data_IF_108226041385
#
_entry.id   IF_108226041385
#
_cell.length_a   1.000
_cell.length_b   1.000
_cell.length_c   1.000
_cell.angle_alpha   90.00
_cell.angle_beta   90.00
_cell.angle_gamma   90.00
#
_symmetry.space_group_name_H-M   'P 1'
#
loop_
_entity.id
_entity.type
_entity.pdbx_description
1 polymer ?
#
# COMPACT_ATOMS: atom_id res chain seq x y z
N UNK A 1 22.43 -13.40 12.01
CA UNK A 1 22.39 -11.83 11.60
C UNK A 1 23.12 -12.06 10.38
N UNK A 2 21.86 -11.34 8.98
CA UNK A 2 22.45 -11.02 7.97
C UNK A 2 23.89 -10.12 8.02
N UNK A 3 24.65 -10.41 6.82
CA UNK A 3 25.44 -9.34 6.83
C UNK A 3 25.15 -8.05 6.30
N UNK A 4 25.71 -6.46 6.67
CA UNK A 4 25.03 -5.53 6.30
C UNK A 4 26.07 -5.55 4.98
N UNK A 5 25.07 -5.56 3.85
CA UNK A 5 25.37 -5.76 2.63
C UNK A 5 25.70 -3.78 2.90
N UNK A 6 26.20 -2.93 1.55
CA UNK A 6 26.32 -1.70 1.57
C UNK A 6 25.14 -0.66 1.03
N UNK A 7 24.15 -1.64 0.32
CA UNK A 7 23.11 -1.39 -0.75
C UNK A 7 22.08 -0.92 0.53
N UNK A 8 22.15 -2.24 1.69
CA UNK A 8 21.00 -2.14 2.68
C UNK A 8 21.61 -1.18 3.35
N UNK A 9 21.94 -0.48 3.76
CA UNK A 9 22.91 0.50 4.56
C UNK A 9 21.72 1.95 3.54
N UNK A 10 22.72 2.38 2.26
CA UNK A 10 22.14 2.94 1.62
C UNK A 10 20.19 3.17 1.66
N UNK A 11 19.64 1.77 1.71
CA UNK A 11 18.67 1.89 1.34
C UNK A 11 17.81 2.65 2.46
N UNK A 12 18.55 2.20 3.97
CA UNK A 12 17.96 2.32 5.19
C UNK A 12 17.78 4.20 5.49
N UNK A 13 18.96 4.92 4.77
CA UNK A 13 19.13 6.03 5.08
C UNK A 13 18.12 6.70 3.63
N UNK A 14 17.67 6.28 3.10
CA UNK A 14 17.11 6.81 1.88
C UNK A 14 15.79 6.45 1.83
N UNK A 15 15.54 5.51 2.16
CA UNK A 15 13.97 4.95 1.63
C UNK A 15 12.42 5.88 2.40
N UNK A 16 13.09 5.95 3.41
CA UNK A 16 11.58 6.56 3.76
C UNK A 16 10.30 5.64 3.87
N UNK A 17 9.15 6.20 3.56
CA UNK A 17 7.91 5.53 3.54
C UNK A 17 7.79 4.73 1.84
N UNK A 18 8.82 5.03 1.01
CA UNK A 18 8.94 5.00 -0.62
C UNK A 18 8.71 3.15 -0.75
N UNK A 19 8.16 2.46 -1.65
CA UNK A 19 8.55 1.56 -1.83
C UNK A 19 9.40 0.95 -3.05
N UNK A 20 10.15 -0.48 -2.94
CA UNK A 20 11.32 -1.01 -3.33
C UNK A 20 10.81 -2.10 -4.29
N UNK A 21 11.23 -2.00 -5.00
CA UNK A 21 11.21 -3.32 -5.96
C UNK A 21 12.31 -3.79 -6.87
N UNK A 22 12.27 -5.10 -7.25
CA UNK A 22 13.18 -5.75 -7.83
C UNK A 22 14.54 -6.65 -7.02
N UNK A 23 15.71 -7.08 -7.64
CA UNK A 23 16.43 -8.54 -6.97
C UNK A 23 17.13 -8.01 -5.74
N UNK A 24 16.70 -7.89 -4.62
CA UNK A 24 17.00 -7.81 -3.43
C UNK A 24 17.82 -8.94 -2.85
N UNK A 25 17.13 -10.31 -3.01
CA UNK A 25 17.09 -11.86 -2.52
C UNK A 25 15.55 -11.33 -2.10
N UNK A 26 14.97 -13.08 -2.09
CA UNK A 26 13.54 -13.46 -1.20
C UNK A 26 13.95 -12.88 0.44
N UNK A 27 12.60 -11.89 0.60
CA UNK A 27 12.28 -11.53 2.08
C UNK A 27 13.44 -10.50 2.45
N UNK A 28 14.23 -10.28 1.79
CA UNK A 28 15.43 -9.02 2.14
C UNK A 28 14.00 -8.17 2.76
N UNK A 29 13.21 -7.30 1.63
CA UNK A 29 12.44 -5.86 2.33
C UNK A 29 11.89 -6.26 3.69
N UNK A 30 11.06 -7.79 3.93
CA UNK A 30 11.07 -8.03 5.64
C UNK A 30 11.80 -7.80 6.58
N UNK A 31 12.88 -8.51 6.29
CA UNK A 31 14.10 -8.58 7.42
C UNK A 31 14.72 -7.07 7.62
N UNK A 32 14.64 -6.34 6.51
CA UNK A 32 14.97 -5.02 6.72
C UNK A 32 14.27 -3.90 6.64
N UNK A 33 12.84 -3.92 7.02
CA UNK A 33 10.89 -3.72 6.95
C UNK A 33 11.36 -2.78 6.22
N UNK A 34 12.22 -3.35 5.03
CA UNK A 34 11.10 -1.97 3.53
C UNK A 34 10.18 -2.45 2.85
N UNK A 35 9.23 -1.55 2.11
CA UNK A 35 8.19 -1.38 2.07
C UNK A 35 8.55 -2.15 0.29
N UNK A 36 8.01 -3.58 -0.05
CA UNK A 36 7.90 -4.50 -1.27
C UNK A 36 6.70 -4.64 -1.77
N UNK A 37 6.74 -4.90 -2.60
CA UNK A 37 5.36 -5.16 -3.35
C UNK A 37 5.51 -6.59 -3.78
N UNK A 38 6.37 -7.69 -3.63
CA UNK A 38 6.30 -8.68 -3.61
C UNK A 38 7.05 -9.53 -2.78
N UNK A 39 6.61 -11.16 -2.42
CA UNK A 39 6.55 -11.64 -1.48
C UNK A 39 6.30 -13.02 -2.08
N UNK A 40 7.23 -14.19 -1.28
CA UNK A 40 7.19 -15.52 -1.19
C UNK A 40 6.11 -16.00 0.39
N UNK A 41 5.35 -16.99 -0.10
CA UNK A 41 3.99 -17.19 1.47
C UNK A 41 3.67 -15.90 1.47
N UNK A 42 3.32 -15.03 1.03
CA UNK A 42 2.45 -13.57 1.35
C UNK A 42 0.98 -14.06 1.18
N UNK A 43 0.45 -14.03 2.86
CA UNK A 43 -0.85 -13.27 3.40
C UNK A 43 -1.14 -11.93 2.72
N UNK A 44 -1.61 -12.56 1.77
CA UNK A 44 -2.19 -11.12 0.55
C UNK A 44 -3.87 -11.30 0.21
N UNK A 45 -4.41 -10.21 0.60
CA UNK A 45 -6.05 -10.26 0.24
C UNK A 45 -6.33 -10.30 -1.55
N UNK A 46 -7.28 -11.73 -1.67
CA UNK A 46 -7.75 -11.73 -3.01
C UNK A 46 -7.97 -10.58 -4.10
N UNK A 47 -8.52 -9.58 -3.79
CA UNK A 47 -8.18 -8.12 -4.41
C UNK A 47 -6.77 -7.80 -5.17
N UNK A 48 -6.34 -7.84 -3.91
CA UNK A 48 -4.55 -7.23 -4.33
C UNK A 48 -4.07 -7.93 -5.06
N UNK A 49 -4.14 -9.46 -5.49
CA UNK A 49 -3.12 -10.25 -6.15
C UNK A 49 -4.43 -9.92 -7.55
N UNK A 50 -5.82 -9.93 -7.80
CA UNK A 50 -6.46 -9.73 -8.79
C UNK A 50 -5.96 -8.54 -9.78
N UNK A 51 -5.53 -7.51 -8.95
CA UNK A 51 -5.09 -6.03 -9.58
C UNK A 51 -3.50 -6.06 -9.85
N UNK A 52 -2.62 -7.31 -9.29
CA UNK A 52 -1.15 -7.57 -9.81
C UNK A 52 -1.58 -8.35 -11.41
N UNK A 53 -2.29 -9.49 -11.04
CA UNK A 53 -2.35 -10.22 -11.96
C UNK A 53 -2.83 -9.43 -13.51
N UNK A 54 -3.92 -8.39 -13.13
CA UNK A 54 -4.18 -7.04 -14.16
C UNK A 54 -3.23 -6.34 -14.95
N UNK A 55 -2.26 -6.68 -14.40
CA UNK A 55 -1.27 -5.93 -14.82
C UNK A 55 -0.67 -6.28 -16.43
N UNK A 56 -0.69 -7.74 -16.28
CA UNK A 56 -0.47 -8.56 -17.53
C UNK A 56 -0.69 -7.88 -18.61
N UNK A 57 -2.57 -7.63 -18.89
CA UNK A 57 -3.30 -7.60 -19.64
C UNK A 57 -4.44 -7.00 -19.79
N UNK A 58 -4.82 -6.36 -18.27
CA UNK A 58 -5.40 -5.55 -18.33
C UNK A 58 -6.72 -6.55 -17.29
N UNK A 59 -6.91 -8.03 -17.24
CA UNK A 59 -7.64 -8.61 -17.50
C UNK A 59 -7.87 -8.83 -15.86
N UNK A 60 -9.08 -9.15 -15.13
CA UNK A 60 -8.65 -9.44 -13.80
C UNK A 60 -8.88 -11.23 -13.71
N UNK A 61 -8.42 -11.41 -13.24
CA UNK A 61 -7.63 -13.49 -13.39
C UNK A 61 -7.81 -13.81 -11.51
N UNK A 62 -8.37 -14.98 -11.82
CA UNK A 62 -8.26 -15.42 -10.08
C UNK A 62 -6.67 -15.68 -9.77
N UNK A 63 -6.29 -15.20 -8.64
CA UNK A 63 -4.59 -15.04 -8.50
C UNK A 63 -4.03 -16.69 -7.80
N UNK A 64 -2.92 -16.78 -7.83
CA UNK A 64 -2.09 -18.25 -7.51
C UNK A 64 -1.73 -18.04 -5.93
N UNK A 65 -2.09 -18.79 -5.15
CA UNK A 65 -2.01 -18.72 -3.42
C UNK A 65 -0.95 -18.86 -3.10
N UNK A 66 -0.70 -17.90 -2.65
CA UNK A 66 0.47 -17.95 -1.60
C UNK A 66 2.03 -17.27 -2.25
N UNK A 67 2.27 -16.29 -3.26
CA UNK A 67 2.45 -16.00 -4.07
C UNK A 67 2.02 -14.74 -4.68
N UNK A 68 3.20 -13.46 -4.82
CA UNK A 68 2.69 -12.16 -5.32
C UNK A 68 3.46 -12.07 -6.11
N UNK A 69 3.86 -12.31 -6.96
CA UNK A 69 4.83 -12.04 -7.98
C UNK A 69 4.63 -10.87 -9.50
N UNK A 70 5.15 -9.49 -9.39
CA UNK A 70 4.51 -8.41 -9.61
C UNK A 70 5.19 -8.98 -11.51
N UNK A 71 4.53 -8.88 -12.38
CA UNK A 71 4.59 -9.17 -13.98
C UNK A 71 5.99 -7.75 -14.14
N UNK A 72 6.94 -8.18 -14.39
CA UNK A 72 7.96 -7.15 -15.03
C UNK A 72 7.42 -6.86 -15.94
N UNK A 73 7.50 -7.62 -17.06
CA UNK A 73 7.87 -7.55 -18.71
C UNK A 73 6.56 -7.64 -19.14
N UNK A 74 5.38 -6.09 -18.87
CA UNK A 74 3.65 -6.56 -19.02
C UNK A 74 3.42 -5.56 -19.83
N UNK A 75 1.82 -5.10 -20.17
CA UNK A 75 1.81 -3.65 -20.40
C UNK A 75 1.00 -2.66 -19.72
N UNK A 76 1.13 -3.22 -18.58
CA UNK A 76 0.45 -1.77 -17.64
C UNK A 76 1.99 -1.63 -16.07
N UNK A 77 2.96 -2.78 -16.44
CA UNK A 77 4.25 -2.65 -15.54
C UNK A 77 4.57 -1.11 -14.87
N UNK A 78 4.34 -0.22 -15.81
CA UNK A 78 4.91 0.92 -15.11
C UNK A 78 3.78 1.88 -15.05
N UNK A 79 2.63 1.66 -15.54
CA UNK A 79 1.16 2.01 -14.39
C UNK A 79 1.39 1.86 -13.32
N UNK A 80 1.27 0.64 -13.37
CA UNK A 80 1.04 -0.50 -11.79
C UNK A 80 1.93 0.02 -10.67
N UNK A 81 3.67 0.64 -11.66
CA UNK A 81 4.34 0.23 -10.38
C UNK A 81 4.68 1.94 -9.99
N UNK A 82 3.87 2.66 -11.13
CA UNK A 82 3.54 4.43 -10.57
C UNK A 82 2.42 4.34 -9.44
N UNK A 83 1.64 3.75 -9.54
CA UNK A 83 0.02 3.84 -8.47
C UNK A 83 0.73 3.09 -7.36
N UNK A 84 1.38 2.10 -7.28
CA UNK A 84 2.22 1.41 -5.95
C UNK A 84 3.53 2.44 -5.51
N UNK A 85 3.61 3.50 -5.66
CA UNK A 85 4.70 4.25 -5.54
C UNK A 85 6.03 3.99 -5.13
N UNK A 86 6.25 2.47 -6.48
CA UNK A 86 7.50 2.25 -6.58
C UNK A 86 9.09 3.23 -6.95
N UNK A 87 9.07 4.02 -5.69
CA UNK A 87 9.91 5.00 -5.91
C UNK A 87 11.58 4.41 -6.37
N UNK A 88 11.98 3.51 -5.99
CA UNK A 88 13.53 2.80 -6.08
C UNK A 88 13.13 1.41 -6.33
N UNK A 89 14.24 0.86 -7.62
CA UNK A 89 14.31 -0.28 -8.61
C UNK A 89 15.60 -0.94 -7.98
N UNK A 90 16.09 -1.63 -7.39
CA UNK A 90 17.58 -2.36 -7.12
C UNK A 90 17.43 -3.71 -7.93
N UNK A 91 18.26 -3.54 -8.45
CA UNK A 91 19.14 -4.09 -9.93
C UNK A 91 20.31 -5.45 -9.55
N UNK A 92 20.40 -6.94 -9.91
CA UNK A 92 21.76 -7.10 -9.28
C UNK A 92 22.51 -7.22 -10.47
N UNK A 93 23.90 -5.80 -10.78
CA UNK A 93 24.59 -6.27 -11.93
C UNK A 93 24.90 -7.64 -12.35
N UNK A 94 25.09 -8.46 -12.15
CA UNK A 94 24.52 -9.84 -12.79
C UNK A 94 23.45 -10.73 -13.40
N UNK A 95 22.16 -9.91 -13.22
CA UNK A 95 21.11 -10.08 -14.08
C UNK A 95 20.98 -8.82 -15.22
N UNK A 96 22.19 -8.63 -15.53
CA UNK A 96 22.31 -7.48 -16.64
C UNK A 96 20.98 -7.57 -17.34
N UNK A 97 20.98 -7.73 -18.59
CA UNK A 97 19.54 -7.60 -19.62
C UNK A 97 18.75 -8.61 -19.60
N UNK A 98 18.67 -9.43 -18.65
CA UNK A 98 17.75 -10.71 -19.12
C UNK A 98 16.29 -10.32 -18.51
N UNK A 99 15.41 -11.84 -19.09
CA UNK A 99 14.43 -11.50 -19.19
C UNK A 99 13.46 -11.54 -17.44
N UNK A 100 14.37 -11.71 -16.69
CA UNK A 100 14.30 -12.24 -15.11
C UNK A 100 14.00 -10.55 -14.81
N UNK A 101 15.03 -9.48 -15.40
CA UNK A 101 15.25 -8.22 -14.60
C UNK A 101 13.89 -7.42 -15.17
N UNK A 102 13.63 -6.42 -14.11
CA UNK A 102 12.89 -5.43 -14.82
C UNK A 102 13.15 -4.68 -15.63
N UNK A 103 12.69 -4.22 -16.72
CA UNK A 103 13.54 -3.26 -17.64
C UNK A 103 13.71 -1.81 -18.28
N UNK A 104 14.01 -1.77 -16.50
CA UNK A 104 14.16 0.11 -16.49
C UNK A 104 15.16 0.92 -17.98
N UNK A 105 15.94 0.11 -18.01
CA UNK A 105 16.62 0.27 -19.30
C UNK A 105 15.58 0.93 -20.76
N UNK A 106 14.33 0.68 -20.75
CA UNK A 106 13.36 0.89 -21.81
C UNK A 106 13.00 2.32 -21.77
N UNK A 107 13.41 2.85 -20.21
CA UNK A 107 12.32 4.12 -19.94
C UNK A 107 13.18 5.05 -19.48
N UNK A 108 13.50 6.60 -20.05
CA UNK A 108 14.27 7.48 -20.07
C UNK A 108 14.41 7.85 -18.61
N UNK A 109 13.33 7.79 -17.76
CA UNK A 109 12.62 8.52 -16.60
C UNK A 109 13.31 7.61 -15.25
N UNK A 110 14.06 6.97 -15.25
CA UNK A 110 14.98 6.14 -14.39
C UNK A 110 16.38 6.74 -13.98
N UNK A 111 16.66 7.38 -13.34
CA UNK A 111 17.83 7.81 -12.62
C UNK A 111 18.71 6.93 -11.77
N UNK A 112 20.02 6.06 -12.04
CA UNK A 112 20.73 5.38 -11.67
C UNK A 112 21.03 6.53 -10.05
N UNK A 113 21.16 5.89 -8.66
CA UNK A 113 21.27 6.72 -7.51
C UNK A 113 22.76 6.01 -6.93
N UNK A 114 22.73 4.53 -7.25
CA UNK A 114 23.96 4.24 -6.44
C UNK A 114 24.50 2.64 -7.57
N UNK A 115 25.74 2.18 -7.63
CA UNK A 115 25.51 1.50 -8.31
C UNK A 115 27.46 0.78 -7.92
N UNK A 116 27.78 -0.67 -7.33
CA UNK A 116 28.82 -1.11 -7.09
C UNK A 116 28.80 -2.56 -7.86
N UNK A 117 29.91 -3.38 -7.49
CA UNK A 117 30.02 -4.74 -7.74
C UNK A 117 29.32 -5.77 -8.07
N UNK A 118 27.68 -5.67 -7.41
CA UNK A 118 27.21 -6.57 -7.12
C UNK A 118 25.48 -5.91 -7.52
N UNK A 119 25.18 -4.06 -6.86
CA UNK A 119 23.73 -3.82 -7.27
C UNK A 119 23.81 -2.62 -8.17
N UNK A 120 23.03 -1.95 -8.58
CA UNK A 120 22.54 -0.95 -8.73
C UNK A 120 21.01 -0.60 -8.45
N UNK A 121 21.16 0.71 -8.03
CA UNK A 121 19.76 1.74 -7.43
C UNK A 121 19.18 1.98 -8.53
N UNK A 122 17.90 2.22 -8.56
CA UNK A 122 17.42 3.27 -10.15
C UNK A 122 16.26 4.27 -8.85
N UNK A 123 15.86 5.21 -9.02
CA UNK A 123 14.77 5.92 -8.75
C UNK A 123 14.26 6.20 -10.06
N UNK A 124 13.10 5.40 -10.03
CA UNK A 124 11.44 5.75 -10.60
C UNK A 124 11.31 7.47 -9.95
N UNK A 125 11.69 8.56 -11.57
CA UNK A 125 11.31 9.56 -10.92
C UNK A 125 9.68 9.88 -11.73
N UNK A 126 8.95 9.12 -12.20
CA UNK A 126 7.48 8.94 -12.16
C UNK A 126 6.37 9.03 -11.05
N UNK A 127 7.33 7.66 -9.92
CA UNK A 127 6.24 6.97 -9.17
C UNK A 127 5.60 8.34 -8.38
N UNK A 128 4.20 8.05 -8.12
CA UNK A 128 3.12 8.83 -7.11
C UNK A 128 3.83 8.33 -5.71
N UNK A 129 3.71 9.71 -4.58
CA UNK A 129 4.20 9.58 -3.25
C UNK A 129 3.30 8.43 -2.59
N UNK A 130 3.59 7.78 -1.81
CA UNK A 130 2.71 6.65 -1.08
C UNK A 130 1.56 7.22 -0.50
N UNK A 131 1.10 8.57 -0.52
CA UNK A 131 -0.30 9.41 -0.28
C UNK A 131 -0.13 10.76 -0.74
N UNK A 132 -1.72 11.40 -1.29
CA UNK A 132 -1.47 12.33 -2.19
C UNK A 132 -3.24 12.63 -2.01
N UNK A 133 -2.97 14.06 -2.60
CA UNK A 133 -4.76 14.60 -2.29
C UNK A 133 -5.28 14.37 -3.90
N UNK A 134 -6.17 14.03 -4.50
CA UNK A 134 -6.49 13.89 -5.40
C UNK A 134 -7.88 14.91 -6.38
N UNK A 135 -7.52 15.53 -7.08
CA UNK A 135 -8.33 16.71 -7.24
C UNK A 135 -10.16 16.14 -8.18
N UNK A 136 -9.85 15.09 -8.90
CA UNK A 136 -11.05 14.06 -9.54
C UNK A 136 -11.36 12.74 -9.15
N UNK A 137 -12.57 12.17 -9.41
CA UNK A 137 -12.97 10.99 -9.02
C UNK A 137 -13.79 10.46 -10.19
N UNK A 138 -13.85 8.86 -10.48
CA UNK A 138 -14.85 8.33 -11.23
C UNK A 138 -15.27 7.33 -10.25
N UNK A 139 -16.59 7.08 -10.26
CA UNK A 139 -17.42 6.26 -10.19
C UNK A 139 -17.24 4.72 -11.27
N UNK A 140 -17.08 3.69 -10.65
CA UNK A 140 -16.98 2.19 -11.35
C UNK A 140 -17.61 1.60 -10.46
N UNK A 141 -18.36 0.43 -10.76
CA UNK A 141 -19.02 -0.78 -9.85
C UNK A 141 -18.62 -2.17 -9.88
N UNK A 142 -18.02 -2.08 -11.34
CA UNK A 142 -16.99 -3.32 -11.72
C UNK A 142 -15.65 -3.66 -11.73
N UNK A 143 -15.07 -4.87 -11.37
CA UNK A 143 -13.67 -4.67 -10.94
C UNK A 143 -13.22 -4.47 -12.71
N UNK A 144 -13.81 -5.58 -13.46
CA UNK A 144 -13.57 -4.83 -14.98
C UNK A 144 -13.18 -3.78 -15.24
N UNK A 145 -14.36 -3.00 -14.92
CA UNK A 145 -14.45 -1.51 -15.27
C UNK A 145 -13.57 -0.63 -14.72
N UNK A 146 -13.71 -1.24 -13.41
CA UNK A 146 -12.17 -0.09 -12.47
C UNK A 146 -10.79 -0.74 -13.51
N UNK A 147 -10.39 -1.82 -13.66
CA UNK A 147 -9.08 -1.98 -14.09
C UNK A 147 -8.93 -0.94 -15.55
N UNK A 148 -9.88 -1.13 -16.78
CA UNK A 148 -10.15 -0.66 -18.16
C UNK A 148 -9.79 0.33 -17.93
N UNK A 149 -10.73 1.48 -16.58
CA UNK A 149 -10.67 2.54 -16.31
C UNK A 149 -9.45 3.12 -16.37
N UNK A 150 -8.36 2.50 -15.39
CA UNK A 150 -7.17 2.52 -14.93
C UNK A 150 -6.21 2.40 -15.96
N UNK A 151 -5.86 1.63 -16.96
CA UNK A 151 -5.24 1.33 -17.75
C UNK A 151 -5.54 2.12 -19.25
N UNK A 152 -6.85 2.55 -18.71
CA UNK A 152 -7.16 3.95 -20.20
C UNK A 152 -5.59 5.03 -20.46
N UNK A 153 -5.32 4.83 -22.05
CA UNK A 153 -4.32 6.15 -22.31
C UNK A 153 -5.09 7.16 -21.43
N UNK A 154 -6.27 7.86 -21.36
CA UNK A 154 -6.30 8.93 -20.82
C UNK A 154 -6.51 9.27 -19.70
N UNK A 155 -6.57 8.33 -18.99
CA UNK A 155 -7.22 7.72 -17.39
C UNK A 155 -5.06 9.22 -16.50
N UNK A 156 -5.04 10.19 -15.89
CA UNK A 156 -4.59 10.67 -14.84
C UNK A 156 -4.72 9.74 -13.44
N UNK A 157 -3.80 9.11 -13.31
CA UNK A 157 -3.50 8.35 -11.61
C UNK A 157 -2.95 9.73 -10.80
N UNK A 158 -2.82 10.59 -11.22
CA UNK A 158 -1.93 12.14 -10.49
C UNK A 158 -3.76 13.03 -9.99
N UNK A 159 -4.02 12.77 -10.63
CA UNK A 159 -5.32 14.23 -10.44
C UNK A 159 -6.53 12.91 -10.18
N UNK A 160 -7.06 11.83 -10.66
CA UNK A 160 -8.05 11.50 -10.71
C UNK A 160 -8.31 9.92 -10.05
N UNK A 161 -9.71 9.41 -8.71
CA UNK A 161 -9.32 8.51 -8.49
C UNK A 161 -10.46 7.53 -8.88
N UNK A 162 -10.62 6.17 -9.63
CA UNK A 162 -11.69 5.34 -9.37
C UNK A 162 -12.13 4.88 -8.03
N UNK A 163 -13.27 5.54 -7.84
CA UNK A 163 -14.16 5.09 -6.76
C UNK A 163 -15.13 3.66 -7.04
N UNK A 164 -15.42 2.91 -5.86
CA UNK A 164 -16.67 2.17 -6.01
C UNK A 164 -17.77 2.80 -5.57
N UNK A 165 -17.55 4.15 -4.82
CA UNK A 165 -18.84 4.54 -4.76
C UNK A 165 -18.65 5.97 -4.00
N UNK A 166 -19.84 6.90 -4.84
CA UNK A 166 -19.46 8.71 -4.23
C UNK A 166 -19.30 8.65 -2.97
N UNK A 167 -17.91 10.02 -2.91
CA UNK A 167 -17.44 10.36 -1.78
C UNK A 167 -19.01 11.35 -1.51
N UNK A 168 -18.54 11.46 0.36
CA UNK A 168 -19.63 12.30 0.79
C UNK A 168 -19.40 13.86 0.66
N UNK A 169 -17.90 14.10 -0.44
CA UNK A 169 -17.21 15.12 -0.49
C UNK A 169 -16.48 15.01 -1.60
N UNK A 170 -16.91 15.41 -2.61
CA UNK A 170 -16.97 15.65 -3.70
C UNK A 170 -15.37 16.15 -3.88
N UNK A 171 -14.02 16.59 -4.25
CA UNK A 171 -13.04 16.86 -4.58
C UNK A 171 -13.32 17.79 -5.56
N UNK A 172 -12.48 19.01 -5.70
CA UNK A 172 -12.22 20.49 -6.27
C UNK A 172 -10.92 20.54 -7.10
N UNK A 173 -10.29 21.08 -8.23
CA UNK A 173 -9.04 21.48 -8.29
C UNK A 173 -8.87 22.40 -7.74
N UNK A 174 -7.47 21.98 -7.13
CA UNK A 174 -6.87 23.08 -6.40
C UNK A 174 -5.20 22.77 -5.89
N UNK A 175 -4.60 23.35 -5.15
CA UNK A 175 -3.58 23.03 -4.52
C UNK A 175 -3.30 22.61 -2.78
N UNK A 176 -2.98 21.61 -2.35
CA UNK A 176 -2.95 20.98 -0.72
C UNK A 176 -1.22 20.51 -0.66
N UNK A 177 -1.57 20.73 0.02
CA UNK A 177 -0.02 19.74 0.92
C UNK A 177 -0.04 18.61 1.67
N UNK A 178 0.74 17.22 2.29
CA UNK A 178 0.46 16.64 2.56
C UNK A 178 1.62 16.41 3.21
N UNK A 179 1.74 15.78 4.74
CA UNK A 179 2.48 14.99 5.18
C UNK A 179 2.11 13.88 6.12
N UNK A 180 3.04 12.88 5.97
CA UNK A 180 3.24 11.65 6.61
C UNK A 180 3.47 11.50 8.26
N UNK A 181 2.79 12.21 9.44
CA UNK A 181 3.42 12.26 10.87
C UNK A 181 3.68 11.12 11.32
N UNK A 182 2.96 10.37 10.92
CA UNK A 182 3.48 8.59 11.71
C UNK A 182 2.64 7.92 10.70
N UNK A 183 4.05 6.14 10.17
CA UNK A 183 3.53 5.43 9.78
C UNK A 183 3.80 4.34 10.27
N UNK A 184 2.85 3.13 10.53
CA UNK A 184 3.28 1.91 11.13
C UNK A 184 2.00 0.95 10.20
N UNK A 185 2.50 -0.49 10.89
CA UNK A 185 1.75 -1.24 10.35
C UNK A 185 -0.06 -1.08 10.71
N UNK A 186 -0.11 -0.95 11.86
CA UNK A 186 -1.93 -0.81 12.61
C UNK A 186 -2.07 0.61 12.80
N UNK A 187 -1.50 1.23 12.20
CA UNK A 187 -1.40 2.95 12.61
C UNK A 187 -0.98 4.20 10.87
N UNK A 188 -1.64 4.56 10.90
CA UNK A 188 -0.58 5.65 9.96
C UNK A 188 -2.03 6.90 9.94
N UNK A 189 -1.19 7.95 10.45
CA UNK A 189 -0.97 9.54 11.06
C UNK A 189 -0.83 10.71 9.52
N UNK A 190 -1.71 11.23 8.94
CA UNK A 190 -1.64 12.47 7.70
C UNK A 190 -2.07 13.74 8.12
N UNK A 191 -1.23 14.52 7.80
CA UNK A 191 -1.70 15.90 8.14
C UNK A 191 -1.73 16.70 6.75
N UNK A 192 -2.77 16.94 6.40
CA UNK A 192 -2.82 17.91 5.27
C UNK A 192 -3.55 19.34 5.29
N UNK A 193 -3.25 20.00 4.20
CA UNK A 193 -3.61 22.01 3.64
C UNK A 193 -3.93 21.69 2.74
N UNK A 194 -5.35 22.24 2.79
CA UNK A 194 -5.77 22.33 1.23
C UNK A 194 -6.99 23.83 1.26
N UNK A 195 -7.02 24.56 0.20
CA UNK A 195 -7.79 25.20 0.33
C UNK A 195 -9.23 24.92 -0.03
N UNK A 196 -9.36 23.70 -0.23
CA UNK A 196 -10.55 23.13 -1.45
C UNK A 196 -10.88 21.57 -0.94
N UNK A 197 -11.92 21.46 -0.48
CA UNK A 197 -11.97 19.67 -0.27
C UNK A 197 -11.20 18.48 -1.21
N UNK A 198 -10.60 17.73 -1.01
CA UNK A 198 -9.83 16.65 -1.59
C UNK A 198 -10.14 15.25 -1.13
N UNK A 199 -9.69 14.55 -1.99
CA UNK A 199 -9.91 12.95 -1.49
C UNK A 199 -8.27 12.23 -1.20
N UNK A 200 -7.92 12.02 0.15
CA UNK A 200 -6.69 11.84 0.41
C UNK A 200 -6.56 10.13 -0.29
N UNK A 201 -5.72 10.22 -0.84
CA UNK A 201 -5.06 8.19 -1.53
C UNK A 201 -3.86 7.78 -0.55
N UNK A 202 -4.10 6.72 -0.65
CA UNK A 202 -3.05 6.13 0.07
C UNK A 202 -2.90 4.99 -0.43
N UNK A 203 -1.80 4.62 -1.04
CA UNK A 203 -1.07 3.25 -1.59
C UNK A 203 -1.36 2.04 -0.96
N UNK A 204 -2.24 1.94 0.14
CA UNK A 204 -1.64 1.09 1.27
C UNK A 204 -3.57 0.26 1.05
N UNK A 205 -3.72 -1.29 1.01
CA UNK A 205 -4.39 -2.51 0.28
C UNK A 205 -5.36 -1.87 1.60
N UNK A 206 -6.61 -1.76 1.09
CA UNK A 206 -7.99 -1.45 2.05
C UNK A 206 -8.37 -3.12 2.75
N UNK A 207 -8.76 -2.66 3.49
CA UNK A 207 -9.63 -3.69 4.79
C UNK A 207 -10.62 -3.16 5.04
N UNK A 208 -11.77 -3.85 5.61
CA UNK A 208 -12.97 -3.38 6.18
C UNK A 208 -12.29 -3.56 7.63
N UNK A 209 -11.34 -3.89 8.20
CA UNK A 209 -11.17 -3.49 10.19
C UNK A 209 -10.27 -2.19 9.75
N UNK A 210 -10.08 -1.58 8.67
CA UNK A 210 -9.48 -0.35 9.06
C UNK A 210 -10.73 0.70 9.44
N UNK A 211 -10.06 2.06 10.44
CA UNK A 211 -11.01 2.63 10.77
C UNK A 211 -9.89 4.01 10.65
N UNK A 212 -11.14 5.35 10.06
CA UNK A 212 -10.83 6.19 9.59
C UNK A 212 -11.63 7.79 10.18
N UNK A 213 -10.43 8.51 10.86
CA UNK A 213 -11.10 9.44 11.58
C UNK A 213 -10.23 10.54 11.19
N UNK A 214 -11.20 11.91 10.68
CA UNK A 214 -10.39 13.66 10.29
C UNK A 214 -10.56 14.08 11.62
N UNK A 215 -9.83 14.80 11.84
CA UNK A 215 -9.87 15.56 13.02
C UNK A 215 -10.62 15.18 14.31
N UNK A 216 -10.57 14.18 14.81
CA UNK A 216 -11.17 12.84 15.99
C UNK A 216 -12.80 12.30 15.51
N UNK A 217 -13.13 12.99 14.26
CA UNK A 217 -14.72 12.33 13.83
C UNK A 217 -14.64 11.45 13.07
N UNK A 218 -15.23 10.30 13.17
CA UNK A 218 -15.22 9.17 12.27
C UNK A 218 -15.35 9.64 10.75
N UNK A 219 -14.70 8.72 10.03
CA UNK A 219 -15.19 9.18 8.34
C UNK A 219 -14.83 7.81 7.99
N UNK A 220 -15.50 7.62 6.64
CA UNK A 220 -15.66 6.78 5.63
C UNK A 220 -13.90 6.41 4.91
N UNK A 221 -13.90 5.42 4.83
CA UNK A 221 -12.40 5.45 3.95
C UNK A 221 -13.36 4.35 2.95
N UNK A 222 -13.09 4.85 1.51
CA UNK A 222 -13.49 4.75 0.06
C UNK A 222 -12.62 3.68 -0.11
N UNK A 223 -12.42 2.78 -1.08
CA UNK A 223 -11.92 1.75 -1.94
C UNK A 223 -11.17 3.02 -2.78
N UNK A 224 -10.21 2.88 -3.49
CA UNK A 224 -9.68 3.66 -4.70
C UNK A 224 -8.94 3.00 -4.89
N UNK A 225 -8.73 3.23 -6.58
CA UNK A 225 -8.01 2.44 -7.90
C UNK A 225 -7.54 0.96 -7.34
N UNK A 226 -8.60 0.54 -7.46
CA UNK A 226 -9.29 -1.29 -6.68
C UNK A 226 -9.19 -1.25 -5.60
N UNK A 227 -8.12 -1.49 -5.16
CA UNK A 227 -7.84 -2.19 -3.96
C UNK A 227 -7.09 -0.85 -2.71
N UNK A 228 -7.04 0.01 -3.15
CA UNK A 228 -6.60 1.13 -2.36
C UNK A 228 -7.37 1.96 -1.69
N UNK A 229 -6.87 2.68 -0.30
CA UNK A 229 -7.76 3.47 0.54
C UNK A 229 -7.29 5.09 -0.16
N UNK A 230 -8.63 5.58 0.71
CA UNK A 230 -9.42 6.93 0.41
C UNK A 230 -10.28 7.32 1.08
N UNK A 231 -9.82 8.67 1.78
CA UNK A 231 -10.61 9.51 2.98
C UNK A 231 -11.07 10.54 1.83
N UNK A 232 -12.34 11.31 2.40
CA UNK A 232 -12.41 12.81 1.79
C UNK A 232 -12.43 13.61 2.73
N UNK A 233 -12.18 14.99 2.79
CA UNK A 233 -12.07 15.97 3.53
C UNK A 233 -12.30 17.11 2.93
N UNK A 234 -13.32 17.95 3.96
CA UNK A 234 -13.13 19.44 2.72
C UNK A 234 -12.06 20.55 2.98
N UNK A 235 -12.01 21.47 2.40
CA UNK A 235 -11.16 22.48 3.00
C UNK A 235 -10.59 22.49 4.41
N UNK A 236 -9.46 22.76 4.41
CA UNK A 236 -8.83 23.14 5.99
C UNK A 236 -7.74 22.49 6.02
N UNK A 237 -6.85 22.46 6.95
CA UNK A 237 -6.18 21.74 7.34
C UNK A 237 -6.97 20.66 8.98
N UNK A 238 -5.93 19.62 8.16
CA UNK A 238 -6.79 18.13 8.79
C UNK A 238 -5.97 17.14 9.54
N UNK A 239 -5.96 16.61 10.13
CA UNK A 239 -5.57 15.32 10.27
C UNK A 239 -6.26 14.04 10.35
N UNK A 240 -5.77 13.63 9.56
CA UNK A 240 -6.28 11.93 9.38
C UNK A 240 -5.76 10.79 10.02
N UNK A 241 -6.45 9.87 10.90
CA UNK A 241 -5.84 8.97 11.36
C UNK A 241 -7.13 7.60 10.84
N UNK A 242 -6.26 6.44 10.35
CA UNK A 242 -6.28 5.46 10.05
C UNK A 242 -5.88 4.59 10.96
N UNK A 243 -6.74 3.49 12.18
CA UNK A 243 -6.09 2.70 12.70
C UNK A 243 -6.72 1.39 12.02
N UNK A 244 -6.09 0.04 12.23
CA UNK A 244 -6.26 -1.16 12.01
C UNK A 244 -6.93 -2.00 13.41
N UNK A 245 -8.01 -1.88 13.11
CA UNK A 245 -8.88 -2.70 14.54
C UNK A 245 -9.88 -3.23 14.07
N UNK A 246 -9.74 -4.49 13.36
CA UNK A 246 -10.68 -5.57 12.86
C UNK A 246 -11.82 -6.42 14.10
N UNK A 247 -12.49 -6.67 13.36
CA UNK A 247 -13.98 -7.77 14.48
C UNK A 247 -13.29 -8.17 14.66
N UNK A 248 -12.58 -9.44 14.12
CA UNK A 248 -12.11 -10.70 14.63
C UNK A 248 -10.72 -10.27 15.75
N UNK A 249 -10.39 -9.52 15.65
CA UNK A 249 -9.50 -9.04 17.06
C UNK A 249 -10.62 -8.95 18.42
N UNK A 250 -11.36 -7.96 18.38
CA UNK A 250 -12.65 -8.00 19.42
C UNK A 250 -13.27 -8.66 19.39
N UNK A 251 -13.51 -9.59 19.06
CA UNK A 251 -14.16 -10.84 19.45
C UNK A 251 -13.38 -11.43 20.08
N UNK A 252 -11.75 -12.13 19.63
CA UNK A 252 -10.95 -12.59 20.05
C UNK A 252 -10.80 -11.93 21.69
N UNK A 253 -10.74 -10.73 21.72
CA UNK A 253 -10.60 -10.00 22.91
C UNK A 253 -11.99 -10.27 24.24
N UNK A 254 -12.83 -10.64 23.70
CA UNK A 254 -14.33 -10.77 24.26
C UNK A 254 -14.33 -12.29 24.64
N UNK A 255 -13.68 -13.50 24.03
CA UNK A 255 -13.23 -15.33 24.22
C UNK A 255 -12.21 -14.91 25.35
N UNK A 256 -11.03 -13.76 25.04
CA UNK A 256 -9.91 -14.47 26.16
C UNK A 256 -10.65 -13.69 27.45
N UNK A 257 -11.35 -12.92 27.56
CA UNK A 257 -11.98 -12.26 28.79
C UNK A 257 -13.05 -13.16 29.43
N UNK A 258 -13.94 -13.53 28.42
CA UNK A 258 -14.72 -14.94 29.35
C UNK A 258 -13.72 -15.63 29.33
N UNK A 259 -12.77 -16.53 29.25
CA UNK A 259 -11.96 -17.48 29.40
C UNK A 259 -11.28 -17.32 30.13
N UNK A 260 -10.49 -15.97 30.46
CA UNK A 260 -10.09 -15.76 31.96
C UNK A 260 -10.77 -15.82 32.98
N UNK A 261 -12.28 -15.27 32.43
CA UNK A 261 -13.00 -15.23 34.20
C UNK A 261 -13.88 -16.79 34.25
N UNK A 262 -14.20 -17.48 33.21
CA UNK A 262 -14.27 -19.05 33.61
C UNK A 262 -13.13 -19.79 34.73
N UNK A 263 -11.49 -18.78 34.15
CA UNK A 263 -10.74 -19.56 34.91
C UNK A 263 -11.01 -19.22 36.56
N UNK A 264 -11.01 -17.77 36.78
CA UNK A 264 -10.91 -17.56 38.08
C UNK A 264 -12.15 -18.52 38.47
N UNK A 265 -13.32 -18.32 38.25
CA UNK A 265 -13.95 -18.75 38.68
C UNK A 265 -14.20 -20.63 39.35
N UNK A 266 -13.60 -21.00 38.38
CA UNK A 266 -13.23 -22.59 38.64
C UNK A 266 -12.22 -22.61 39.74
N UNK A 267 -11.11 -21.98 39.49
CA UNK A 267 -10.19 -21.83 41.01
C UNK A 267 -10.93 -21.33 41.84
N UNK A 268 -11.47 -20.21 42.01
CA UNK A 268 -11.85 -20.00 42.78
C UNK A 268 -12.90 -21.23 44.20
N UNK A 269 -13.80 -21.60 43.67
CA UNK A 269 -14.54 -23.00 43.34
C UNK A 269 -13.97 -23.78 44.22
N UNK A 270 -12.59 -24.15 43.66
CA UNK A 270 -11.64 -25.23 43.97
C UNK A 270 -11.05 -25.01 44.96
N UNK A 271 -10.75 -23.74 45.79
CA UNK A 271 -10.47 -23.00 46.85
C UNK A 271 -11.35 -23.50 47.81
N UNK A 272 -12.54 -23.07 47.61
CA UNK A 272 -13.82 -22.79 48.82
C UNK A 272 -14.01 -24.08 48.94
N UNK A 273 -13.86 -25.52 47.66
CA UNK A 273 -14.29 -26.46 48.35
C UNK A 273 -13.29 -27.39 48.82
N UNK A 274 -11.70 -27.11 49.19
CA UNK A 274 -10.72 -27.38 49.62
C UNK A 274 -10.79 -27.12 51.60
N UNK A 275 -11.36 -26.16 51.81
CA UNK A 275 -11.51 -25.37 53.17
C UNK A 275 -12.94 -25.84 53.87
#
# INVERSE_FOLDING_TARGET
>A
MYPEVDILSFLKNKVGHERIFGNLGGEVTNAFNFSGIEGYDAVYQKRYGEFIRSVSNGQIITPERSVVQFPKIANFSEQALQLLGVRYIVHRVSDGRFSWAYPYWEYPYYRSLYRNEYYELFENQKALPRAFLASSYVVRDTDQDIVDTLYSEEFDFRQTLVLETDPEIAPVPGEGTIDIAKYTSNEVVIKTISTVPKLLFLSDVYDPGWRAMVDGKEARIYRADYDFRSVAMPAGEHTIQMVYWPRSFEIGLWLAGAGAALLVISTGRHLVRKT
#
